data_IF_513343153343
#
_entry.id   IF_513343153343
#
_cell.length_a   1.000
_cell.length_b   1.000
_cell.length_c   1.000
_cell.angle_alpha   90.00
_cell.angle_beta   90.00
_cell.angle_gamma   90.00
#
_symmetry.space_group_name_H-M   'P 1'
#
loop_
_entity.id
_entity.type
_entity.pdbx_description
1 polymer ?
#
# COMPACT_ATOMS: atom_id res chain seq x y z
N UNK A 1 7.91 4.18 5.64
CA UNK A 1 7.63 4.89 4.70
C UNK A 1 6.34 5.18 4.98
N UNK A 2 5.21 6.68 5.24
CA UNK A 2 4.04 6.65 5.34
C UNK A 2 3.40 6.84 3.82
N UNK A 3 2.37 5.63 3.51
CA UNK A 3 1.39 5.92 2.54
C UNK A 3 0.15 6.99 3.11
N UNK A 4 -0.01 7.83 2.68
CA UNK A 4 -1.06 8.95 2.49
C UNK A 4 -2.10 7.87 1.31
N UNK A 5 -3.49 8.10 1.98
CA UNK A 5 -4.20 7.32 1.38
C UNK A 5 -5.63 8.60 0.84
N UNK A 6 -5.96 8.75 -0.17
CA UNK A 6 -6.72 9.62 -0.91
C UNK A 6 -8.21 9.17 -0.94
N UNK A 7 -9.05 8.69 -0.10
CA UNK A 7 -10.34 8.52 -0.35
C UNK A 7 -11.21 9.63 -0.93
N UNK A 8 -11.87 9.28 -1.76
CA UNK A 8 -13.29 9.87 -2.16
C UNK A 8 -13.80 10.49 -1.06
N UNK A 9 -14.85 11.53 -0.98
CA UNK A 9 -15.38 12.27 0.14
C UNK A 9 -16.88 11.18 0.74
N UNK A 10 -16.95 10.15 0.12
CA UNK A 10 -17.95 9.19 0.70
C UNK A 10 -17.59 8.29 1.68
N UNK A 11 -16.28 7.90 1.74
CA UNK A 11 -15.85 7.23 2.68
C UNK A 11 -16.09 7.63 4.59
N UNK A 12 -16.20 6.46 4.90
CA UNK A 12 -16.91 6.54 6.33
C UNK A 12 -15.65 6.51 7.36
N UNK A 13 -14.71 7.45 7.50
CA UNK A 13 -13.66 7.68 7.94
C UNK A 13 -12.29 6.88 8.06
N UNK A 14 -11.42 6.66 8.95
CA UNK A 14 -10.69 6.01 9.22
C UNK A 14 -10.25 4.58 9.25
N UNK A 15 -11.64 3.91 9.88
CA UNK A 15 -11.90 2.50 9.96
C UNK A 15 -12.82 2.28 9.15
N UNK A 16 -13.48 2.84 7.77
CA UNK A 16 -14.17 2.47 6.67
C UNK A 16 -13.39 2.07 5.86
N UNK A 17 -12.18 1.71 5.74
CA UNK A 17 -11.36 0.65 4.96
C UNK A 17 -10.44 0.50 5.98
N UNK A 18 -9.92 -1.52 5.18
CA UNK A 18 -8.79 -2.04 5.22
C UNK A 18 -8.17 -2.39 3.92
N UNK A 19 -6.65 -3.05 4.77
CA UNK A 19 -5.79 -3.34 3.87
C UNK A 19 -5.81 -4.58 3.29
N UNK A 20 -6.59 -4.79 2.42
CA UNK A 20 -6.98 -6.54 1.73
C UNK A 20 -5.92 -6.83 1.49
N UNK A 21 -5.15 -6.45 0.91
CA UNK A 21 -3.88 -7.15 0.16
C UNK A 21 -2.61 -5.78 -0.14
N UNK A 22 -1.12 -6.68 -0.29
CA UNK A 22 -0.20 -5.93 -0.82
C UNK A 22 0.82 -7.06 -1.43
N UNK A 23 0.68 -6.56 -2.71
CA UNK A 23 1.40 -7.40 -3.49
C UNK A 23 3.10 -6.49 -3.98
N UNK A 24 3.80 -6.97 -4.21
CA UNK A 24 5.60 -6.94 -4.61
C UNK A 24 5.72 -7.62 -5.31
N UNK A 25 6.95 -7.75 -5.68
CA UNK A 25 7.43 -9.01 -6.91
C UNK A 25 7.73 -10.08 -6.12
N UNK A 26 7.75 -9.89 -4.40
CA UNK A 26 8.25 -11.18 -3.58
C UNK A 26 7.41 -10.97 -2.39
N UNK A 27 6.75 -12.04 -1.98
CA UNK A 27 5.90 -11.62 -0.12
C UNK A 27 7.31 -11.44 0.86
N UNK A 28 8.24 -11.45 0.91
CA UNK A 28 9.82 -11.44 1.38
C UNK A 28 9.73 -9.95 1.27
N UNK A 29 9.40 -9.11 0.54
CA UNK A 29 9.48 -7.88 -0.41
C UNK A 29 8.82 -6.81 0.97
N UNK A 30 7.82 -7.11 1.58
CA UNK A 30 6.86 -6.58 2.50
C UNK A 30 6.58 -6.77 3.82
N UNK A 31 6.53 -6.25 4.55
CA UNK A 31 6.42 -6.14 6.61
C UNK A 31 5.76 -5.22 6.91
N UNK A 32 4.96 -5.41 7.89
CA UNK A 32 4.66 -4.61 8.88
C UNK A 32 3.49 -4.12 8.54
N UNK A 33 2.63 -4.69 7.66
CA UNK A 33 1.69 -4.93 7.39
C UNK A 33 0.62 -5.39 7.49
N UNK A 34 -0.26 -4.85 8.08
CA UNK A 34 -2.01 -5.94 9.30
C UNK A 34 -2.79 -5.70 8.14
N UNK A 35 -2.44 -7.14 7.15
CA UNK A 35 -4.07 -7.26 6.59
C UNK A 35 -5.47 -7.49 7.19
N UNK A 36 -6.09 -6.90 6.58
CA UNK A 36 -7.31 -7.04 7.56
C UNK A 36 -8.12 -5.62 8.16
N UNK A 37 -6.99 -5.07 8.37
CA UNK A 37 -6.86 -3.65 9.41
C UNK A 37 -6.56 -2.64 8.73
N UNK A 38 -6.70 -1.60 9.19
CA UNK A 38 -6.77 -0.02 8.55
C UNK A 38 -5.46 0.38 7.97
N UNK A 39 -4.47 -0.26 8.32
CA UNK A 39 -3.03 -0.06 7.97
C UNK A 39 -2.54 0.30 6.86
N UNK A 40 -1.72 2.02 7.07
CA UNK A 40 -0.96 2.46 6.23
C UNK A 40 0.50 2.93 6.14
N UNK A 41 0.98 1.92 7.54
CA UNK A 41 2.11 2.25 7.71
C UNK A 41 2.86 0.67 7.60
N UNK A 42 3.98 0.42 6.91
CA UNK A 42 4.34 -0.78 6.74
C UNK A 42 5.67 -0.40 6.22
N UNK A 43 6.66 -1.82 5.64
CA UNK A 43 8.04 -1.53 5.49
C UNK A 43 8.01 -2.32 4.15
N UNK A 44 8.38 -1.78 2.67
CA UNK A 44 8.30 -2.01 1.65
C UNK A 44 10.00 -2.28 1.27
N UNK A 45 10.54 -3.43 0.81
CA UNK A 45 11.78 -3.70 0.70
C UNK A 45 12.41 -3.08 -0.49
N UNK A 46 13.47 -1.73 -0.57
CA UNK A 46 14.07 -1.21 -1.65
C UNK A 46 15.15 -2.17 -2.44
N UNK A 47 16.36 -2.72 -1.54
CA UNK A 47 17.24 -3.47 -1.16
C UNK A 47 16.83 -4.31 -2.59
N UNK A 48 17.53 -4.60 -3.67
CA UNK A 48 17.86 -6.10 -4.77
C UNK A 48 19.04 -6.19 -5.07
N UNK A 49 18.97 -7.73 -4.85
CA UNK A 49 20.93 -7.25 -5.64
C UNK A 49 20.66 -7.76 -6.86
N UNK A 50 21.78 -6.72 -7.37
CA UNK A 50 22.13 -6.76 -8.91
C UNK A 50 21.64 -5.29 -9.38
N UNK A 51 21.41 -5.08 -10.53
CA UNK A 51 21.18 -3.88 -11.60
C UNK A 51 19.50 -4.12 -11.48
N UNK A 52 19.13 -4.71 -10.69
CA UNK A 52 17.19 -4.60 -11.23
C UNK A 52 16.35 -3.15 -10.63
N UNK A 53 16.22 -2.85 -11.76
CA UNK A 53 15.59 -1.26 -11.08
C UNK A 53 14.24 -1.17 -10.23
N UNK A 54 13.72 -0.13 -10.45
CA UNK A 54 12.82 0.44 -9.52
C UNK A 54 11.67 -0.64 -9.04
N UNK A 55 11.32 -0.72 -7.98
CA UNK A 55 10.45 -1.94 -7.34
C UNK A 55 8.92 -1.27 -7.29
N UNK A 56 7.99 -1.89 -8.43
CA UNK A 56 6.49 -1.29 -7.91
C UNK A 56 5.80 -2.44 -6.74
N UNK A 57 5.04 -1.68 -5.96
CA UNK A 57 4.22 -2.31 -5.21
C UNK A 57 2.91 -1.92 -5.26
N UNK A 58 2.03 -3.15 -5.26
CA UNK A 58 0.23 -2.57 -4.97
C UNK A 58 -0.49 -2.94 -4.06
N UNK A 59 -0.84 -1.81 -3.24
CA UNK A 59 -1.40 -1.93 -2.09
C UNK A 59 -3.28 -1.80 -2.65
N UNK A 60 -3.80 -2.77 -2.28
CA UNK A 60 -5.37 -3.01 -1.99
C UNK A 60 -6.02 -2.45 -1.27
N UNK A 61 -6.80 -1.71 -1.18
CA UNK A 61 -7.37 -1.26 -0.23
C UNK A 61 -8.80 -1.42 -0.01
N UNK A 62 -9.81 -1.77 0.56
CA UNK A 62 -11.37 -2.55 0.59
C UNK A 62 -11.90 -1.87 1.72
N UNK A 63 -12.99 -0.70 1.25
CA UNK A 63 -13.87 -0.16 2.44
C UNK A 63 -15.26 -0.16 1.75
N UNK A 64 -16.13 0.36 2.95
CA UNK A 64 -17.45 0.74 2.59
C UNK A 64 -17.80 2.47 2.38
N UNK A 65 -18.78 2.67 1.55
CA UNK A 65 -19.07 4.10 1.53
C UNK A 65 -20.22 4.42 2.39
N UNK A 66 -20.81 5.64 2.74
CA UNK A 66 -21.77 5.56 3.68
C UNK A 66 -22.77 5.26 3.49
N UNK A 67 -23.17 4.38 2.49
CA UNK A 67 -24.64 3.53 2.50
C UNK A 67 -24.40 1.81 2.47
N UNK A 68 -23.03 1.22 3.05
CA UNK A 68 -22.70 0.03 2.86
C UNK A 68 -22.23 -0.61 1.61
N UNK A 69 -22.10 0.26 0.57
CA UNK A 69 -21.51 -0.57 -0.64
C UNK A 69 -19.83 -0.76 -0.78
N UNK A 70 -19.63 -1.53 -1.54
CA UNK A 70 -17.83 -1.90 -1.04
C UNK A 70 -17.67 -0.98 -2.01
N UNK A 71 -16.28 -0.38 -2.07
CA UNK A 71 -15.78 0.78 -2.44
C UNK A 71 -13.90 -0.04 -2.35
N UNK A 72 -13.36 -0.31 -3.74
CA UNK A 72 -11.58 -0.95 -3.74
C UNK A 72 -11.15 0.61 -4.07
N UNK A 73 -10.04 0.37 -3.07
CA UNK A 73 -8.66 1.77 -4.34
C UNK A 73 -7.89 0.66 -4.39
N UNK A 74 -6.83 0.85 -5.24
CA UNK A 74 -5.03 0.21 -5.54
C UNK A 74 -4.35 1.54 -5.74
N UNK A 75 -3.06 1.54 -4.44
CA UNK A 75 -2.39 2.50 -4.54
C UNK A 75 -0.81 1.77 -5.04
N UNK A 76 -0.22 2.48 -6.19
CA UNK A 76 0.98 1.88 -6.49
C UNK A 76 1.90 3.16 -5.92
N UNK A 77 2.77 2.18 -4.88
CA UNK A 77 4.24 2.33 -4.68
C UNK A 77 5.43 1.86 -5.36
N UNK A 78 5.62 2.73 -5.71
CA UNK A 78 7.17 2.79 -6.92
C UNK A 78 8.47 3.27 -5.54
N UNK A 79 9.30 1.89 -5.45
CA UNK A 79 10.41 2.32 -4.63
C UNK A 79 11.68 2.24 -5.13
N UNK A 80 11.77 3.32 -5.10
CA UNK A 80 13.64 3.55 -6.58
C UNK A 80 14.65 2.46 -5.95
N UNK A 81 15.57 2.32 -6.88
CA UNK A 81 16.66 1.65 -6.26
C UNK A 81 17.33 2.36 -5.52
N UNK A 82 17.53 3.68 -6.18
CA UNK A 82 18.50 4.40 -5.89
C UNK A 82 17.94 5.47 -5.10
N UNK A 83 17.71 5.14 -4.06
CA UNK A 83 17.66 6.32 -2.90
C UNK A 83 18.31 7.09 -1.63
N UNK A 84 19.48 6.37 -2.94
CA UNK A 84 20.91 7.61 -2.22
C UNK A 84 21.51 8.67 -2.94
N UNK A 85 20.86 9.09 -3.68
CA UNK A 85 21.23 10.20 -4.45
C UNK A 85 20.66 11.68 -4.73
N UNK A 86 21.03 12.58 -3.63
CA UNK A 86 21.05 14.45 -3.53
C UNK A 86 19.83 14.69 -3.17
#
# INVERSE_FOLDING_TARGET
MRVRLDLHDGVLGPNAFTLASVTGSDAADVSGFAIGTPDTSGKLRAERAGNAGDRVYHLTYTGHDEIGRPVGCTVTVTVPHDQGGN
#
